data_IF_449429967036
#
_entry.id   IF_449429967036
#
_cell.length_a   1.000
_cell.length_b   1.000
_cell.length_c   1.000
_cell.angle_alpha   90.00
_cell.angle_beta   90.00
_cell.angle_gamma   90.00
#
_symmetry.space_group_name_H-M   'P 1'
#
loop_
_entity.id
_entity.type
_entity.pdbx_description
1 polymer ?
#
# COMPACT_ATOMS: atom_id res chain seq x y z
N UNK A 1 14.97 -0.10 -21.46
CA UNK A 1 14.70 1.55 -21.54
C UNK A 1 14.11 1.58 -20.54
N UNK A 2 12.82 0.98 -19.89
CA UNK A 2 12.65 1.14 -18.80
C UNK A 2 13.44 0.60 -17.41
N UNK A 3 13.98 -0.01 -17.97
CA UNK A 3 14.84 -0.02 -16.47
C UNK A 3 16.00 0.94 -16.09
N UNK A 4 16.12 2.07 -16.79
CA UNK A 4 16.80 3.13 -16.83
C UNK A 4 16.48 3.56 -15.79
N UNK A 5 14.86 4.05 -15.62
CA UNK A 5 13.78 4.62 -14.87
C UNK A 5 13.93 4.25 -13.70
N UNK A 6 13.62 2.74 -13.26
CA UNK A 6 13.73 2.06 -12.22
C UNK A 6 15.18 2.03 -11.65
N UNK A 7 16.32 2.14 -12.30
CA UNK A 7 17.32 2.33 -11.62
C UNK A 7 17.94 3.78 -10.54
N UNK A 8 16.93 5.39 -10.84
CA UNK A 8 17.15 5.81 -10.43
C UNK A 8 16.61 6.22 -9.22
N UNK A 9 15.44 5.11 -9.24
CA UNK A 9 15.10 4.54 -7.82
C UNK A 9 15.98 4.83 -7.08
N UNK A 10 17.09 3.90 -6.96
CA UNK A 10 18.34 3.34 -6.21
C UNK A 10 18.86 4.51 -5.06
N UNK A 11 19.00 5.79 -6.02
CA UNK A 11 19.08 7.13 -5.06
C UNK A 11 18.38 7.65 -3.66
N UNK A 12 17.23 7.03 -3.50
CA UNK A 12 16.45 7.18 -2.94
C UNK A 12 17.17 6.93 -1.14
N UNK A 13 16.58 7.82 -0.50
CA UNK A 13 16.98 7.88 1.29
C UNK A 13 17.05 6.83 1.61
N UNK A 14 17.10 6.19 2.27
CA UNK A 14 16.88 4.68 3.48
C UNK A 14 15.70 4.32 3.33
N UNK A 15 15.11 5.51 3.93
CA UNK A 15 13.34 5.54 4.76
C UNK A 15 12.59 5.11 3.58
N UNK A 16 13.14 5.79 2.72
CA UNK A 16 12.13 5.82 1.17
C UNK A 16 12.14 4.36 0.38
N UNK A 17 13.70 3.68 0.73
CA UNK A 17 13.72 1.99 0.06
C UNK A 17 13.25 1.56 0.98
N UNK A 18 13.00 1.60 2.11
CA UNK A 18 12.18 0.82 2.94
C UNK A 18 10.89 0.72 2.83
N UNK A 19 10.65 1.68 2.95
CA UNK A 19 9.10 1.85 2.17
C UNK A 19 8.23 1.47 0.65
N UNK A 20 9.54 1.30 -0.10
CA UNK A 20 9.85 0.53 -1.58
C UNK A 20 9.32 -0.48 -1.59
N UNK A 21 10.60 -1.23 -0.49
CA UNK A 21 10.65 -2.42 -0.26
C UNK A 21 8.90 -2.67 0.27
N UNK A 22 8.45 -2.39 1.16
CA UNK A 22 7.54 -3.38 1.65
C UNK A 22 6.19 -3.36 0.85
N UNK A 23 6.33 -1.91 -0.20
CA UNK A 23 5.09 -1.91 -1.05
C UNK A 23 5.33 -2.98 -2.05
N UNK A 24 6.50 -3.69 -2.16
CA UNK A 24 6.80 -4.84 -3.42
C UNK A 24 6.92 -6.01 -2.34
N UNK A 25 6.83 -6.59 -1.05
CA UNK A 25 6.17 -7.38 -0.49
C UNK A 25 4.57 -7.12 -0.38
N UNK A 26 4.41 -6.22 0.19
CA UNK A 26 2.84 -6.09 0.15
C UNK A 26 2.19 -6.63 -1.38
N UNK A 27 2.69 -6.33 -2.43
CA UNK A 27 2.44 -6.41 -3.98
C UNK A 27 2.58 -8.32 -4.12
N UNK A 28 3.71 -8.97 -3.58
CA UNK A 28 3.63 -10.04 -3.99
C UNK A 28 2.69 -11.03 -3.17
N UNK A 29 2.44 -10.36 -1.74
CA UNK A 29 1.74 -11.06 -0.96
C UNK A 29 0.12 -10.92 -1.50
N UNK A 30 -0.20 -10.20 -2.06
CA UNK A 30 -1.58 -9.98 -2.56
C UNK A 30 -1.63 -11.06 -4.32
N UNK A 31 -0.75 -10.69 -4.54
CA UNK A 31 -0.58 -11.93 -6.02
C UNK A 31 -0.77 -13.32 -5.30
N UNK A 32 -0.39 -13.65 -4.74
CA UNK A 32 -0.28 -15.13 -3.98
C UNK A 32 -1.26 -15.77 -3.46
N UNK A 33 -2.19 -14.06 -2.76
CA UNK A 33 -3.72 -15.02 -2.46
C UNK A 33 -4.59 -14.48 -3.33
N UNK A 34 -4.19 -14.28 -4.82
CA UNK A 34 -4.83 -14.04 -5.62
C UNK A 34 -6.12 -13.28 -6.44
N UNK A 35 -4.81 -11.46 -5.87
CA UNK A 35 -5.27 -10.41 -6.73
C UNK A 35 -4.65 -10.28 -7.68
N UNK A 36 -5.23 -9.54 -8.56
CA UNK A 36 -4.28 -8.71 -9.60
C UNK A 36 -4.14 -7.62 -9.58
N UNK A 37 -3.09 -7.55 -9.77
CA UNK A 37 -2.30 -6.12 -9.47
C UNK A 37 -2.63 -4.88 -10.56
N UNK A 38 -3.12 -4.39 -10.32
CA UNK A 38 -3.24 -3.30 -11.43
C UNK A 38 -2.78 -2.04 -11.79
N UNK A 39 -2.58 -1.29 -10.94
CA UNK A 39 -1.70 -0.16 -10.90
C UNK A 39 -0.84 0.23 -9.26
N UNK A 40 0.26 0.42 -9.24
CA UNK A 40 1.94 0.46 -8.14
C UNK A 40 2.06 2.11 -8.18
N UNK A 41 2.04 3.18 -7.39
CA UNK A 41 2.24 4.93 -7.04
C UNK A 41 1.59 5.25 -7.86
N UNK A 42 0.09 5.12 -7.78
CA UNK A 42 -0.09 6.11 -8.63
C UNK A 42 -0.76 7.51 -8.00
N UNK A 43 -0.18 8.50 -8.83
CA UNK A 43 0.01 9.75 -7.85
C UNK A 43 -0.74 10.71 -8.73
N UNK A 44 -1.54 11.61 -8.57
CA UNK A 44 -2.10 12.48 -8.69
C UNK A 44 -1.77 14.27 -8.40
N UNK A 45 -2.31 14.86 -8.42
CA UNK A 45 -1.84 16.46 -7.99
C UNK A 45 -2.22 16.30 -6.54
N UNK A 46 -1.19 17.03 -5.87
CA UNK A 46 -1.40 17.72 -4.42
C UNK A 46 -1.07 16.30 -3.76
N UNK A 47 -1.80 15.90 -2.15
CA UNK A 47 -1.12 14.53 -2.19
C UNK A 47 -2.12 13.19 -1.92
N UNK A 48 -2.75 13.09 -3.51
CA UNK A 48 -3.88 12.13 -3.38
C UNK A 48 -2.71 11.01 -4.69
N UNK A 49 -2.80 10.09 -3.49
CA UNK A 49 -1.91 9.40 -4.44
C UNK A 49 -2.32 7.53 -3.99
N UNK A 50 -2.38 6.32 -4.53
CA UNK A 50 -2.78 5.48 -4.25
C UNK A 50 -1.02 4.57 -4.28
N UNK A 51 -0.92 3.34 -3.42
CA UNK A 51 0.10 2.53 -3.26
C UNK A 51 -0.31 1.35 -4.23
N UNK A 52 -1.19 0.80 -4.00
CA UNK A 52 -1.54 -0.13 -4.60
C UNK A 52 -3.31 -0.17 -5.42
N UNK A 53 -3.58 -0.67 -6.75
CA UNK A 53 -5.13 -0.83 -7.16
C UNK A 53 -4.81 -2.39 -7.29
N UNK A 54 -5.78 -3.18 -6.93
CA UNK A 54 -5.62 -4.83 -7.30
C UNK A 54 -7.05 -5.09 -7.55
N UNK A 55 -7.28 -6.20 -7.99
CA UNK A 55 -8.80 -6.67 -8.25
C UNK A 55 -8.85 -8.38 -7.99
N UNK A 56 -9.57 -8.83 -7.42
CA UNK A 56 -10.26 -9.60 -7.51
C UNK A 56 -11.58 -9.87 -8.75
N UNK A 57 -12.19 -11.11 -8.67
CA UNK A 57 -13.39 -11.16 -9.55
C UNK A 57 -14.65 -10.24 -8.94
N UNK A 58 -14.78 -9.98 -8.37
CA UNK A 58 -15.74 -8.70 -7.67
C UNK A 58 -15.60 -7.44 -7.03
N UNK A 59 -13.97 -7.37 -6.53
CA UNK A 59 -13.82 -6.22 -6.10
C UNK A 59 -12.95 -5.38 -6.52
N UNK A 60 -12.42 -4.07 -6.82
CA UNK A 60 -11.33 -3.19 -6.56
C UNK A 60 -11.07 -2.80 -5.58
N UNK A 61 -9.82 -3.05 -5.15
CA UNK A 61 -9.16 -2.43 -3.74
C UNK A 61 -8.17 -1.38 -3.38
N UNK A 62 -8.66 -0.82 -2.92
CA UNK A 62 -7.75 0.43 -3.22
C UNK A 62 -6.48 0.78 -2.21
N UNK A 63 -5.52 0.07 -1.85
CA UNK A 63 -4.85 -0.52 -0.98
C UNK A 63 -3.74 0.42 -0.14
N UNK A 64 -3.72 0.31 0.83
CA UNK A 64 -2.57 1.49 1.88
C UNK A 64 -1.76 0.45 2.09
N UNK A 65 -0.41 0.98 1.90
CA UNK A 65 0.84 -0.11 2.46
C UNK A 65 1.42 0.66 3.42
N UNK A 66 1.55 0.10 5.25
CA UNK A 66 2.25 0.27 5.72
C UNK A 66 3.28 -0.02 6.32
N UNK A 67 4.28 0.30 6.08
CA UNK A 67 5.90 -0.87 6.83
C UNK A 67 6.29 -0.57 8.04
N UNK A 68 6.58 -1.19 8.84
CA UNK A 68 6.73 -1.15 10.06
C UNK A 68 7.93 -1.97 10.80
N UNK A 69 9.17 -1.25 11.15
CA UNK A 69 10.44 -1.66 11.58
C UNK A 69 9.96 -2.36 13.13
N UNK A 70 9.17 -3.44 13.63
CA UNK A 70 9.07 -3.65 14.79
C UNK A 70 8.45 -5.04 14.88
N UNK A 71 8.24 -5.98 15.60
CA UNK A 71 7.64 -7.28 15.62
C UNK A 71 6.19 -7.11 15.43
N UNK A 72 5.39 -8.09 14.81
CA UNK A 72 4.25 -8.33 14.77
C UNK A 72 3.68 -8.48 15.87
N UNK A 73 2.80 -7.64 16.37
CA UNK A 73 1.37 -7.69 17.63
C UNK A 73 2.14 -7.11 18.79
N UNK A 74 3.52 -6.68 18.43
CA UNK A 74 3.85 -5.44 19.32
C UNK A 74 3.01 -4.67 19.73
N UNK A 75 2.74 -3.34 20.70
CA UNK A 75 1.95 -2.21 21.10
C UNK A 75 2.22 -1.62 19.87
N UNK A 76 1.32 -1.14 19.17
CA UNK A 76 1.77 0.29 18.11
C UNK A 76 1.23 1.71 18.83
N UNK A 77 2.28 2.15 19.47
CA UNK A 77 1.99 3.86 19.94
C UNK A 77 0.90 4.39 19.20
N UNK A 78 0.54 4.01 17.70
CA UNK A 78 -0.18 4.77 16.55
C UNK A 78 -1.58 3.44 16.95
N UNK A 79 -1.50 2.97 17.67
CA UNK A 79 -2.94 2.22 17.79
C UNK A 79 -3.23 1.26 16.96
N UNK A 80 -4.53 1.34 16.20
CA UNK A 80 -5.07 0.08 15.35
C UNK A 80 -4.63 0.65 13.98
N UNK A 81 -4.53 -0.49 12.87
CA UNK A 81 -4.11 0.21 11.61
C UNK A 81 -5.25 1.13 11.23
N UNK A 82 -6.30 1.08 11.42
CA UNK A 82 -7.34 2.22 11.05
C UNK A 82 -6.95 3.40 11.69
N UNK A 83 -6.52 3.57 12.74
CA UNK A 83 -6.36 4.37 13.43
C UNK A 83 -5.24 5.20 12.59
N UNK A 84 -4.10 4.64 12.21
CA UNK A 84 -2.79 4.89 11.52
C UNK A 84 -2.88 5.85 10.34
N UNK A 85 -4.30 5.76 9.62
CA UNK A 85 -4.58 6.25 8.50
C UNK A 85 -5.22 7.55 9.03
N UNK A 86 -4.64 8.85 9.26
CA UNK A 86 -5.24 9.73 9.70
C UNK A 86 -6.59 10.20 8.67
N UNK A 87 -7.33 11.22 9.02
CA UNK A 87 -8.76 11.82 8.08
C UNK A 87 -8.28 12.18 6.97
N UNK A 88 -7.21 12.87 6.94
CA UNK A 88 -6.61 13.69 5.72
C UNK A 88 -6.24 12.80 4.59
N UNK A 89 -5.63 11.68 5.15
CA UNK A 89 -4.78 10.95 4.16
C UNK A 89 -6.33 9.75 3.81
N UNK A 90 -6.84 9.41 4.37
CA UNK A 90 -8.17 8.84 4.43
C UNK A 90 -8.91 9.84 3.15
N UNK A 91 -9.44 11.01 3.09
CA UNK A 91 -9.86 12.01 2.10
C UNK A 91 -8.87 12.12 0.86
N UNK A 92 -7.38 12.09 1.11
CA UNK A 92 -6.78 11.80 -0.41
C UNK A 92 -6.73 11.02 -0.94
N UNK A 93 -6.84 9.66 -0.44
CA UNK A 93 -7.10 7.77 -0.97
C UNK A 93 -8.25 8.22 -1.42
N UNK A 94 -9.39 8.75 -1.32
CA UNK A 94 -10.78 8.30 -1.58
C UNK A 94 -10.70 9.45 -2.85
N UNK A 95 -10.24 10.72 -2.76
CA UNK A 95 -10.08 11.48 -3.94
C UNK A 95 -9.53 10.53 -5.18
N UNK A 96 -8.23 9.88 -4.50
CA UNK A 96 -6.90 9.10 -5.65
C UNK A 96 -7.86 8.15 -6.58
N UNK A 97 -8.81 7.79 -5.58
CA UNK A 97 -9.69 6.52 -6.17
C UNK A 97 -10.86 6.96 -6.58
N UNK A 98 -11.44 7.95 -6.81
CA UNK A 98 -12.68 8.30 -7.61
C UNK A 98 -11.49 8.89 -9.09
N UNK A 99 -10.62 9.49 -8.97
CA UNK A 99 -10.29 9.87 -10.03
C UNK A 99 -9.17 8.87 -10.69
N UNK A 100 -8.78 7.75 -10.34
CA UNK A 100 -8.60 6.17 -10.77
C UNK A 100 -9.56 5.75 -11.39
N UNK A 101 -10.85 5.60 -10.71
CA UNK A 101 -11.75 5.17 -11.89
C UNK A 101 -12.83 5.86 -12.45
N UNK A 102 -12.64 7.59 -12.43
CA UNK A 102 -13.17 7.71 -13.61
C UNK A 102 -12.43 7.67 -14.91
N UNK A 103 -10.64 7.18 -14.62
CA UNK A 103 -10.12 6.94 -15.91
C UNK A 103 -10.40 5.12 -16.19
N UNK A 104 -10.65 4.36 -15.16
CA UNK A 104 -10.64 2.83 -15.41
C UNK A 104 -11.92 2.60 -14.66
N UNK A 105 -13.28 3.05 -15.68
CA UNK A 105 -14.40 2.71 -14.96
C UNK A 105 -14.68 1.11 -15.00
N UNK A 106 -15.74 0.42 -13.76
CA UNK A 106 -15.59 -0.56 -13.76
C UNK A 106 -16.87 -0.91 -13.05
N UNK A 107 -17.49 -2.46 -12.78
CA UNK A 107 -18.63 -2.65 -12.05
C UNK A 107 -18.47 -3.32 -10.56
N UNK A 108 -16.99 -3.27 -10.44
CA UNK A 108 -16.57 -4.30 -9.31
C UNK A 108 -17.03 -3.18 -8.05
N UNK A 109 -17.13 -3.52 -7.06
CA UNK A 109 -17.57 -2.66 -5.80
C UNK A 109 -16.17 -2.32 -5.46
N UNK A 110 -16.02 -1.11 -5.26
CA UNK A 110 -14.88 -0.35 -4.39
C UNK A 110 -14.20 -0.36 -2.90
N UNK A 111 -13.35 -1.14 -2.58
CA UNK A 111 -13.31 -1.38 -1.06
C UNK A 111 -11.76 -0.71 -0.72
N UNK A 112 -11.74 -0.58 0.20
CA UNK A 112 -10.52 0.05 0.91
C UNK A 112 -9.36 -0.82 2.07
N UNK A 113 -8.53 -1.26 1.81
CA UNK A 113 -7.91 -2.35 2.57
C UNK A 113 -6.31 -1.17 2.96
N UNK A 114 -5.76 -1.76 4.32
CA UNK A 114 -4.59 -1.89 4.63
C UNK A 114 -3.89 -3.06 4.68
N UNK A 115 -2.20 -3.00 4.00
CA UNK A 115 -1.60 -4.00 4.16
C UNK A 115 -0.39 -2.96 5.02
N UNK A 116 -0.11 -4.12 6.34
CA UNK A 116 1.13 -3.46 7.13
C UNK A 116 1.92 -4.93 6.37
N UNK A 117 3.37 -4.18 6.39
CA UNK A 117 4.07 -5.10 6.31
C UNK A 117 5.49 -4.92 7.33
N UNK A 118 5.35 -6.28 8.28
CA UNK A 118 6.13 -6.05 9.22
C UNK A 118 7.95 -6.06 9.23
N UNK A 119 9.05 -5.55 9.34
CA UNK A 119 10.16 -5.66 9.16
C UNK A 119 10.74 -6.34 10.21
N UNK A 120 11.99 -7.15 10.18
CA UNK A 120 13.05 -7.20 11.23
C UNK A 120 13.38 -6.38 12.11
N UNK A 121 13.49 -4.97 12.87
CA UNK A 121 14.18 -4.31 13.48
C UNK A 121 15.60 -4.66 14.00
N UNK A 122 15.66 -5.96 13.52
CA UNK A 122 17.21 -6.11 14.45
C UNK A 122 18.02 -5.97 13.03
N UNK A 123 17.47 -6.69 12.07
CA UNK A 123 18.48 -6.82 11.00
C UNK A 123 18.48 -5.40 9.90
N UNK A 124 19.68 -4.88 9.51
CA UNK A 124 19.81 -4.02 8.52
C UNK A 124 19.66 -3.94 7.16
N UNK A 125 19.55 -5.16 6.54
CA UNK A 125 18.80 -5.14 5.91
C UNK A 125 17.31 -5.81 5.64
N UNK A 126 16.25 -5.34 4.94
CA UNK A 126 15.09 -5.71 5.10
C UNK A 126 14.74 -7.05 5.44
N UNK A 127 14.15 -7.90 6.24
CA UNK A 127 13.52 -8.69 6.10
C UNK A 127 12.13 -8.91 6.67
N UNK A 128 11.30 -9.46 6.25
CA UNK A 128 9.70 -10.08 6.59
C UNK A 128 9.91 -10.78 7.20
N UNK A 129 8.94 -10.30 8.25
CA UNK A 129 8.47 -11.22 9.34
C UNK A 129 7.03 -11.33 9.39
N UNK A 130 6.15 -10.62 9.00
CA UNK A 130 4.44 -10.94 8.78
C UNK A 130 4.35 -10.03 7.63
N UNK A 131 2.97 -10.13 7.03
CA UNK A 131 2.31 -9.69 6.74
C UNK A 131 0.67 -9.75 6.36
N UNK A 132 0.38 -8.33 7.23
CA UNK A 132 -1.14 -8.36 7.87
C UNK A 132 -2.11 -7.11 6.58
N UNK A 133 -3.04 -8.22 6.09
CA UNK A 133 -4.18 -7.82 5.14
C UNK A 133 -5.22 -7.21 5.74
N UNK A 134 -6.15 -6.31 6.04
CA UNK A 134 -6.75 -5.48 6.64
C UNK A 134 -7.69 -5.25 5.58
N UNK A 135 -8.66 -6.00 5.30
CA UNK A 135 -9.64 -5.52 4.59
C UNK A 135 -10.83 -4.99 4.92
N UNK A 136 -11.37 -3.84 4.20
CA UNK A 136 -12.18 -2.97 3.99
C UNK A 136 -12.09 -2.14 5.81
N UNK A 137 -11.45 -1.64 5.61
CA UNK A 137 -10.30 -0.83 6.43
C UNK A 137 -10.79 0.46 6.81
N UNK A 138 -11.52 0.75 6.06
CA UNK A 138 -12.37 2.37 6.03
C UNK A 138 -12.89 2.49 4.87
N UNK A 139 -14.28 3.23 5.21
CA UNK A 139 -14.74 3.61 4.34
C UNK A 139 -15.08 4.67 4.03
N UNK A 140 -15.68 5.69 3.02
CA UNK A 140 -16.09 6.78 2.45
C UNK A 140 -16.89 7.22 3.30
#
# INVERSE_FOLDING_TARGET
MFGLFRRRAIAKAPARRTGDYGEEQAAAYLKQQGFRIRARNVQYEGREELDLVVEDRTTRRFIEVKTRRQLPGAESRYGTPMAAVASDKRRHILNAARRYTAAHPTRKTAQFDIVEVYLDPTCDAPRVLAVHHLQDAFRT
#
